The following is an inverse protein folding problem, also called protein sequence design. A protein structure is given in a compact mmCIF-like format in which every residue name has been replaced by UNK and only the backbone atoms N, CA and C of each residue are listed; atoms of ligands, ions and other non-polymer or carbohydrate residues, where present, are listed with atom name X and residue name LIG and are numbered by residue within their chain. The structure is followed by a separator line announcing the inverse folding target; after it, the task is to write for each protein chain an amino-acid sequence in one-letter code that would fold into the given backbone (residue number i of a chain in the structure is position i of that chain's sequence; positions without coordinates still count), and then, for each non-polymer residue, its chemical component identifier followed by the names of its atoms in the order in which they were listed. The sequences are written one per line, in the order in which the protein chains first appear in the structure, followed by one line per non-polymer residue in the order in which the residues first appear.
data_IF_072479423963
#
_entry.id   IF_072479423963
#
_cell.length_a   1.000
_cell.length_b   1.000
_cell.length_c   1.000
_cell.angle_alpha   90.00
_cell.angle_beta   90.00
_cell.angle_gamma   90.00
#
_symmetry.space_group_name_H-M   'P 1'
#
loop_
_entity.id
_entity.type
_entity.pdbx_description
1 polymer ?
#
# COMPACT_ATOMS: atom_id res chain seq x y z
N UNK A 1 -38.29 -0.98 -25.90
CA UNK A 1 -38.19 -0.87 -27.29
C UNK A 1 -38.26 0.42 -28.18
N UNK A 2 -36.91 1.56 -28.31
CA UNK A 2 -37.03 2.48 -28.98
C UNK A 2 -37.71 2.02 -30.24
N UNK A 3 -38.36 3.14 -30.68
CA UNK A 3 -38.85 2.46 -32.38
C UNK A 3 -37.57 2.28 -33.46
N UNK A 4 -37.80 1.78 -34.65
CA UNK A 4 -36.63 2.14 -35.66
C UNK A 4 -35.88 3.80 -35.76
N UNK A 5 -36.78 4.62 -35.56
CA UNK A 5 -36.50 6.05 -35.98
C UNK A 5 -35.54 6.57 -34.94
N UNK A 6 -36.18 6.95 -34.05
CA UNK A 6 -35.36 7.72 -32.59
C UNK A 6 -34.52 6.46 -31.69
N UNK A 7 -33.63 6.29 -31.48
CA UNK A 7 -32.87 5.51 -30.23
C UNK A 7 -32.64 6.31 -28.94
N UNK A 8 -33.64 7.06 -28.35
CA UNK A 8 -33.61 8.11 -27.55
C UNK A 8 -34.46 7.05 -26.59
N UNK A 9 -33.72 6.95 -25.29
CA UNK A 9 -33.73 6.47 -24.17
C UNK A 9 -33.72 7.49 -23.08
N UNK A 10 -34.48 7.45 -21.55
CA UNK A 10 -34.04 8.17 -20.53
C UNK A 10 -33.46 7.53 -19.72
N UNK A 11 -32.07 7.58 -19.27
CA UNK A 11 -30.87 7.70 -18.15
C UNK A 11 -31.12 8.41 -16.70
N UNK A 12 -31.78 7.43 -16.14
CA UNK A 12 -32.15 8.38 -14.24
C UNK A 12 -31.31 7.16 -13.82
N UNK A 13 -30.48 7.46 -12.42
CA UNK A 13 -29.89 7.03 -11.66
C UNK A 13 -30.91 6.17 -10.61
N UNK A 14 -30.58 5.54 -9.87
CA UNK A 14 -31.10 4.58 -9.00
C UNK A 14 -30.96 5.04 -7.63
N UNK A 15 -31.60 4.86 -6.99
CA UNK A 15 -31.06 5.48 -5.40
C UNK A 15 -30.64 4.32 -4.49
N UNK A 16 -29.19 4.87 -3.55
CA UNK A 16 -28.47 3.69 -2.99
C UNK A 16 -29.07 1.94 -2.46
N UNK A 17 -30.13 3.07 -1.75
CA UNK A 17 -30.89 1.73 -0.71
C UNK A 17 -32.00 1.21 -1.37
N UNK A 18 -31.93 0.73 -2.75
CA UNK A 18 -32.87 0.23 -3.79
C UNK A 18 -32.57 -0.88 -4.08
N UNK A 19 -33.36 -2.35 -4.17
CA UNK A 19 -33.31 -3.32 -4.08
C UNK A 19 -32.96 -4.11 -5.34
N UNK A 20 -32.87 -5.06 -6.17
CA UNK A 20 -32.42 -5.57 -7.25
C UNK A 20 -33.40 -5.43 -8.73
N UNK A 21 -34.19 -5.34 -7.37
CA UNK A 21 -35.83 -4.92 -8.35
C UNK A 21 -36.30 -3.68 -8.05
N UNK A 22 -35.67 -2.17 -8.81
CA UNK A 22 -35.96 -0.97 -8.47
C UNK A 22 -37.49 -0.86 -8.98
N UNK A 23 -38.35 -0.07 -8.21
CA UNK A 23 -39.80 0.32 -8.75
C UNK A 23 -39.80 1.67 -8.82
N UNK A 24 -40.99 2.11 -9.60
CA UNK A 24 -40.60 3.94 -9.71
C UNK A 24 -40.23 4.44 -8.50
N UNK A 25 -40.69 4.48 -7.30
CA UNK A 25 -40.14 5.47 -6.11
C UNK A 25 -38.49 5.44 -5.72
N UNK A 26 -37.85 4.10 -6.59
CA UNK A 26 -36.36 4.27 -6.23
C UNK A 26 -35.27 4.98 -6.92
N UNK A 27 -35.88 5.17 -8.08
CA UNK A 27 -35.35 6.40 -8.94
C UNK A 27 -35.23 7.87 -8.57
N UNK A 28 -34.21 8.49 -8.99
CA UNK A 28 -34.14 9.87 -8.97
C UNK A 28 -35.14 10.64 -9.89
N UNK A 29 -35.83 11.67 -9.89
CA UNK A 29 -37.02 12.65 -10.44
C UNK A 29 -36.14 13.11 -11.86
N UNK A 30 -34.92 13.47 -11.71
CA UNK A 30 -34.04 13.95 -12.68
C UNK A 30 -33.03 13.50 -13.43
N UNK A 31 -33.25 12.99 -14.95
CA UNK A 31 -32.53 11.84 -15.54
C UNK A 31 -32.42 13.15 -17.10
N UNK A 32 -31.49 11.87 -17.47
CA UNK A 32 -30.89 12.80 -19.22
C UNK A 32 -31.41 12.02 -20.70
N UNK A 33 -32.45 12.66 -21.14
CA UNK A 33 -32.76 12.24 -22.51
C UNK A 33 -31.04 11.60 -22.98
N UNK A 34 -31.17 10.28 -23.68
CA UNK A 34 -29.73 10.46 -24.46
C UNK A 34 -30.11 9.60 -25.47
N UNK A 35 -29.74 9.86 -26.60
CA UNK A 35 -29.28 8.98 -28.15
C UNK A 35 -28.05 7.83 -27.96
N UNK A 36 -29.29 6.66 -28.44
CA UNK A 36 -27.99 5.29 -28.63
C UNK A 36 -27.55 5.54 -29.70
N UNK A 37 -25.87 5.23 -30.20
CA UNK A 37 -25.36 5.04 -30.72
C UNK A 37 -24.34 3.23 -30.80
N UNK A 38 -24.39 3.08 -31.87
CA UNK A 38 -23.69 1.28 -32.11
C UNK A 38 -23.85 0.23 -31.26
N UNK A 39 -25.29 0.21 -31.51
CA UNK A 39 -25.68 -0.83 -30.61
C UNK A 39 -25.66 -2.05 -30.88
N UNK A 40 -24.77 -2.61 -29.91
CA UNK A 40 -24.26 -4.30 -30.10
C UNK A 40 -24.79 -4.95 -29.01
N UNK A 41 -24.81 -6.65 -29.63
CA UNK A 41 -25.09 -7.35 -28.45
C UNK A 41 -24.31 -8.27 -28.43
N UNK A 42 -23.95 -8.61 -27.06
CA UNK A 42 -22.64 -9.57 -26.83
C UNK A 42 -23.02 -10.32 -25.32
N UNK A 43 -23.14 -11.83 -25.87
CA UNK A 43 -23.37 -12.93 -24.57
C UNK A 43 -24.58 -12.44 -23.82
N UNK A 44 -25.83 -12.02 -24.77
CA UNK A 44 -27.11 -11.24 -24.09
C UNK A 44 -27.58 -10.13 -23.22
N UNK A 45 -25.86 -9.01 -23.16
CA UNK A 45 -25.97 -8.07 -23.07
C UNK A 45 -26.32 -7.29 -24.06
N UNK A 46 -26.75 -6.12 -24.17
CA UNK A 46 -26.80 -4.74 -24.76
C UNK A 46 -25.73 -4.17 -24.33
N UNK A 47 -24.74 -3.54 -25.30
CA UNK A 47 -23.79 -3.21 -24.78
C UNK A 47 -24.22 -1.64 -26.37
N UNK A 48 -23.47 0.06 -25.90
CA UNK A 48 -23.94 0.81 -26.83
C UNK A 48 -23.48 2.26 -26.02
N UNK A 49 -23.19 3.35 -27.13
CA UNK A 49 -22.51 4.38 -26.91
C UNK A 49 -23.79 5.53 -26.55
N UNK A 50 -23.59 6.16 -25.55
CA UNK A 50 -24.97 6.64 -24.60
C UNK A 50 -24.46 8.35 -25.16
N UNK A 51 -25.23 8.87 -26.26
CA UNK A 51 -25.12 10.63 -26.17
C UNK A 51 -25.87 11.52 -25.47
N UNK A 52 -26.01 12.11 -23.94
CA UNK A 52 -26.65 13.03 -23.86
C UNK A 52 -27.17 14.07 -24.70
N UNK A 53 -28.91 14.18 -24.45
CA UNK A 53 -29.29 15.48 -25.31
C UNK A 53 -29.67 16.17 -24.53
N UNK A 54 -30.68 16.51 -23.46
CA UNK A 54 -31.15 17.11 -22.21
C UNK A 54 -31.31 16.66 -21.25
N UNK A 55 -31.52 17.96 -20.01
CA UNK A 55 -32.05 17.27 -19.20
C UNK A 55 -33.27 16.87 -18.70
N UNK A 56 -34.36 16.12 -17.96
CA UNK A 56 -35.46 16.24 -18.05
C UNK A 56 -36.05 15.38 -16.39
N UNK A 57 -37.68 15.87 -16.08
CA UNK A 57 -37.75 15.95 -14.89
C UNK A 57 -39.20 14.58 -15.27
N UNK A 58 -39.21 13.66 -14.11
CA UNK A 58 -40.10 12.50 -14.67
C UNK A 58 -41.46 13.60 -13.89
N UNK A 59 -42.52 13.80 -14.65
CA UNK A 59 -44.12 14.17 -14.10
C UNK A 59 -44.79 13.03 -14.03
N UNK A 60 -44.85 11.89 -14.59
CA UNK A 60 -45.93 10.52 -14.45
C UNK A 60 -44.91 9.37 -14.72
N UNK A 61 -45.18 8.25 -14.02
CA UNK A 61 -44.51 7.00 -14.71
C UNK A 61 -45.95 6.69 -15.34
N UNK A 62 -46.23 5.78 -16.21
CA UNK A 62 -47.07 5.31 -16.84
C UNK A 62 -47.61 3.80 -16.60
N UNK A 63 -46.54 3.06 -17.37
CA UNK A 63 -46.57 1.44 -16.34
C UNK A 63 -45.82 1.48 -15.80
N UNK A 64 -46.62 0.18 -14.70
CA UNK A 64 -45.68 0.03 -13.05
C UNK A 64 -44.32 -0.78 -13.55
N UNK A 65 -44.26 -1.57 -14.52
CA UNK A 65 -44.10 -2.60 -14.77
C UNK A 65 -42.64 -2.28 -15.90
N UNK A 66 -41.65 -3.07 -15.87
CA UNK A 66 -40.59 -2.61 -17.03
C UNK A 66 -41.01 -3.20 -18.12
N UNK A 67 -41.10 -2.93 -19.67
CA UNK A 67 -40.14 -1.49 -19.71
C UNK A 67 -40.77 -0.40 -19.18
N UNK A 68 -40.12 0.46 -18.29
CA UNK A 68 -41.17 1.60 -18.05
C UNK A 68 -41.01 2.69 -18.92
N UNK A 69 -41.91 3.31 -19.04
CA UNK A 69 -42.41 4.57 -19.62
C UNK A 69 -42.68 5.77 -18.97
N UNK A 70 -42.41 7.19 -19.25
CA UNK A 70 -42.45 8.13 -18.39
C UNK A 70 -43.02 9.53 -18.68
N UNK A 71 -43.94 10.05 -18.67
CA UNK A 71 -44.00 11.16 -19.03
C UNK A 71 -43.05 12.11 -18.30
N UNK A 72 -42.42 13.23 -19.42
CA UNK A 72 -41.14 13.93 -18.66
C UNK A 72 -41.09 15.36 -19.02
N UNK A 73 -40.85 16.23 -18.32
CA UNK A 73 -40.76 17.93 -18.80
C UNK A 73 -39.11 17.51 -18.98
N UNK A 74 -38.76 18.27 -19.89
CA UNK A 74 -37.16 19.05 -20.21
C UNK A 74 -37.10 20.10 -19.44
N UNK A 75 -36.55 20.31 -18.69
CA UNK A 75 -35.35 21.39 -18.04
C UNK A 75 -35.01 22.49 -18.96
N UNK A 76 -35.31 23.45 -18.87
CA UNK A 76 -34.69 24.58 -19.60
C UNK A 76 -33.44 25.45 -18.42
N UNK A 77 -32.49 25.60 -19.66
CA UNK A 77 -31.20 25.86 -18.77
C UNK A 77 -30.67 27.34 -19.01
N UNK A 78 -32.55 28.20 -19.08
CA UNK A 78 -32.51 30.32 -19.35
C UNK A 78 -32.27 30.03 -18.01
N UNK A 79 -31.19 31.06 -17.69
CA UNK A 79 -30.65 31.70 -16.47
C UNK A 79 -30.68 32.63 -16.82
N UNK A 80 -31.25 33.82 -15.58
CA UNK A 80 -31.47 35.12 -15.81
C UNK A 80 -30.69 35.93 -14.91
N UNK A 81 -29.15 35.25 -14.88
CA UNK A 81 -28.03 35.47 -14.28
C UNK A 81 -27.31 36.57 -14.91
N UNK A 82 -26.15 37.28 -14.34
CA UNK A 82 -25.09 38.31 -14.33
C UNK A 82 -24.79 37.73 -15.78
N UNK A 83 -24.13 37.95 -17.37
CA UNK A 83 -23.44 37.07 -18.04
C UNK A 83 -22.16 37.18 -17.72
N UNK A 84 -21.70 38.62 -16.50
CA UNK A 84 -20.49 38.78 -16.20
C UNK A 84 -19.85 38.05 -15.23
N UNK A 85 -21.30 37.38 -14.37
CA UNK A 85 -20.66 36.43 -13.40
C UNK A 85 -20.85 35.03 -13.83
N UNK A 86 -21.46 34.53 -14.93
CA UNK A 86 -21.76 33.75 -15.82
C UNK A 86 -20.32 33.47 -16.46
N UNK A 87 -19.64 34.06 -16.91
CA UNK A 87 -18.36 34.44 -17.47
C UNK A 87 -17.45 33.74 -17.07
N UNK A 88 -17.61 34.64 -15.69
CA UNK A 88 -16.49 34.71 -14.79
C UNK A 88 -16.24 32.85 -13.84
N UNK A 89 -17.74 32.28 -13.52
CA UNK A 89 -17.44 31.14 -13.40
C UNK A 89 -16.84 30.39 -14.49
N UNK A 90 -17.10 30.07 -15.51
CA UNK A 90 -17.04 29.46 -16.89
C UNK A 90 -15.18 29.62 -16.76
N UNK A 91 -14.43 31.07 -17.07
CA UNK A 91 -12.74 31.33 -16.64
C UNK A 91 -12.52 30.19 -15.46
N UNK A 92 -13.06 30.37 -14.55
CA UNK A 92 -12.36 29.65 -13.27
C UNK A 92 -12.19 27.97 -13.50
N UNK A 93 -13.57 27.90 -14.07
CA UNK A 93 -13.62 26.19 -14.45
C UNK A 93 -12.51 25.54 -15.12
N UNK A 94 -12.42 26.55 -16.41
CA UNK A 94 -11.80 26.68 -17.37
C UNK A 94 -9.98 26.42 -16.75
N UNK A 95 -9.64 27.31 -16.09
CA UNK A 95 -8.39 27.78 -15.88
C UNK A 95 -8.36 26.71 -14.43
N UNK A 96 -9.09 25.86 -13.66
CA UNK A 96 -8.74 24.66 -12.78
C UNK A 96 -8.64 23.86 -13.48
N UNK A 97 -9.47 23.34 -14.47
CA UNK A 97 -9.10 22.35 -15.63
C UNK A 97 -8.20 22.10 -16.13
N UNK A 98 -7.60 23.16 -16.92
CA UNK A 98 -5.90 23.67 -17.45
C UNK A 98 -4.73 22.96 -16.78
N UNK A 99 -5.04 23.50 -14.89
CA UNK A 99 -4.32 22.89 -14.06
C UNK A 99 -4.51 21.54 -13.28
N UNK A 100 -5.58 21.01 -13.39
CA UNK A 100 -6.02 19.79 -13.36
C UNK A 100 -5.51 18.29 -13.88
N UNK A 101 -5.78 18.74 -15.66
CA UNK A 101 -5.75 17.82 -16.47
C UNK A 101 -4.30 17.21 -17.00
N UNK A 102 -2.88 18.06 -16.81
CA UNK A 102 -1.90 17.57 -16.64
C UNK A 102 -1.20 17.02 -15.83
N UNK A 103 -1.84 17.32 -14.46
CA UNK A 103 -1.26 15.99 -13.07
C UNK A 103 -1.90 14.80 -13.12
N UNK A 104 -3.26 14.33 -13.86
CA UNK A 104 -3.31 13.39 -14.00
C UNK A 104 -3.48 12.48 -14.98
N UNK A 105 -2.38 11.19 -14.66
CA UNK A 105 -1.48 10.24 -16.21
C UNK A 105 -2.38 9.85 -16.96
N UNK A 106 -4.04 9.56 -16.03
CA UNK A 106 -4.60 9.15 -17.10
C UNK A 106 -5.70 9.87 -18.24
N UNK A 107 -5.65 11.47 -18.02
CA UNK A 107 -5.75 12.52 -19.20
C UNK A 107 -4.80 12.39 -20.65
N UNK A 108 -5.67 11.72 -21.43
CA UNK A 108 -4.69 12.03 -22.67
C UNK A 108 -4.30 13.22 -23.31
N UNK A 109 -4.11 13.31 -24.10
CA UNK A 109 -3.24 14.64 -25.16
C UNK A 109 -4.81 15.28 -25.39
N UNK A 110 -5.55 14.28 -26.21
CA UNK A 110 -7.07 14.80 -26.54
C UNK A 110 -8.05 15.47 -25.80
N UNK A 111 -7.92 14.92 -24.26
CA UNK A 111 -8.56 16.01 -23.63
C UNK A 111 -7.76 17.38 -23.49
N UNK A 112 -6.49 17.37 -23.23
CA UNK A 112 -6.36 18.91 -23.22
C UNK A 112 -6.82 19.75 -24.67
N UNK A 113 -7.12 18.63 -25.80
CA UNK A 113 -7.35 19.40 -27.03
C UNK A 113 -8.79 19.74 -26.99
N UNK A 114 -9.03 18.77 -26.30
CA UNK A 114 -10.90 18.93 -26.19
C UNK A 114 -11.04 20.10 -25.40
N UNK A 115 -10.52 20.09 -24.05
CA UNK A 115 -10.54 21.94 -23.07
C UNK A 115 -10.62 22.47 -24.12
N UNK A 116 -9.43 22.99 -24.82
CA UNK A 116 -9.48 24.15 -26.13
C UNK A 116 -11.46 24.76 -26.82
N UNK A 117 -11.64 23.66 -27.06
CA UNK A 117 -12.91 23.62 -27.78
C UNK A 117 -14.18 24.67 -26.90
N UNK A 118 -14.17 24.75 -25.81
CA UNK A 118 -14.47 25.18 -24.64
C UNK A 118 -14.23 26.62 -24.93
N UNK A 119 -15.49 27.56 -24.70
CA UNK A 119 -15.67 28.96 -24.42
C UNK A 119 -16.34 29.28 -23.54
N UNK A 120 -16.53 30.53 -22.99
CA UNK A 120 -17.40 31.05 -21.99
C UNK A 120 -18.97 31.47 -22.80
N UNK A 121 -19.02 31.38 -24.11
CA UNK A 121 -20.57 31.63 -24.38
C UNK A 121 -21.08 30.22 -24.76
N UNK A 122 -20.67 28.85 -24.46
CA UNK A 122 -22.03 28.42 -24.02
C UNK A 122 -21.23 27.39 -22.66
N UNK A 123 -21.28 27.87 -21.06
CA UNK A 123 -21.29 27.03 -20.24
C UNK A 123 -21.48 25.95 -19.33
N UNK A 124 -22.84 25.50 -20.21
CA UNK A 124 -23.98 24.52 -19.69
C UNK A 124 -22.90 23.06 -19.75
N UNK A 125 -22.48 22.66 -21.50
CA UNK A 125 -21.85 21.90 -21.56
C UNK A 125 -20.24 21.62 -21.01
N UNK A 126 -19.75 23.10 -20.61
CA UNK A 126 -18.17 22.96 -20.09
C UNK A 126 -18.47 22.40 -18.29
N UNK A 127 -19.95 23.08 -17.73
CA UNK A 127 -20.25 22.48 -16.44
C UNK A 127 -20.11 20.73 -16.41
N UNK A 128 -21.32 20.35 -16.88
CA UNK A 128 -21.00 18.96 -17.35
C UNK A 128 -19.62 18.06 -17.08
N UNK A 129 -19.26 18.37 -18.83
CA UNK A 129 -17.70 18.16 -19.03
C UNK A 129 -16.77 17.99 -17.46
N UNK A 130 -16.95 19.01 -17.26
CA UNK A 130 -15.97 19.41 -15.97
C UNK A 130 -16.40 18.30 -14.38
N UNK A 131 -18.00 18.27 -14.52
CA UNK A 131 -18.33 17.29 -13.44
C UNK A 131 -17.67 15.84 -13.86
N UNK A 132 -17.78 15.84 -15.33
CA UNK A 132 -17.46 14.19 -15.32
C UNK A 132 -15.89 14.10 -15.17
N UNK A 133 -15.22 15.13 -14.87
CA UNK A 133 -13.63 14.20 -14.79
C UNK A 133 -13.54 14.71 -13.09
N UNK A 134 -14.25 14.22 -12.29
CA UNK A 134 -13.95 15.06 -10.92
C UNK A 134 -14.50 13.16 -10.17
N UNK A 135 -14.07 13.03 -9.47
CA UNK A 135 -14.02 11.56 -8.44
C UNK A 135 -15.24 11.69 -7.32
N UNK A 136 -16.19 12.56 -7.91
CA UNK A 136 -16.89 12.72 -7.27
C UNK A 136 -18.38 11.91 -6.90
N UNK A 137 -18.85 11.90 -5.27
CA UNK A 137 -20.39 10.60 -5.16
C UNK A 137 -21.08 10.42 -6.49
N UNK A 138 -21.73 9.75 -6.31
CA UNK A 138 -23.31 9.62 -7.59
C UNK A 138 -24.23 10.58 -7.04
N UNK A 139 -24.13 10.98 -5.84
CA UNK A 139 -25.45 11.73 -5.62
C UNK A 139 -24.73 13.27 -5.43
N UNK A 140 -23.57 13.82 -5.36
CA UNK A 140 -22.97 14.78 -5.93
C UNK A 140 -23.31 15.23 -7.07
N UNK A 141 -22.84 14.17 -8.10
CA UNK A 141 -23.23 14.02 -9.44
C UNK A 141 -24.44 14.45 -9.77
N UNK A 142 -24.86 13.82 -9.50
CA UNK A 142 -26.85 13.94 -9.10
C UNK A 142 -27.19 15.02 -9.11
N UNK A 143 -26.98 15.47 -7.95
CA UNK A 143 -27.20 17.35 -7.33
C UNK A 143 -26.81 18.38 -8.53
N UNK A 144 -25.94 18.07 -9.39
CA UNK A 144 -25.38 18.72 -10.34
C UNK A 144 -26.32 18.43 -11.56
N UNK A 145 -26.66 16.84 -11.76
CA UNK A 145 -27.51 17.00 -12.84
C UNK A 145 -28.80 17.63 -12.64
N UNK A 146 -29.46 17.63 -11.28
CA UNK A 146 -30.80 18.38 -11.38
C UNK A 146 -31.07 19.93 -11.03
N UNK A 147 -29.55 20.37 -10.74
CA UNK A 147 -29.39 21.70 -10.71
C UNK A 147 -29.87 22.03 -12.27
N UNK A 148 -30.83 22.86 -12.42
CA UNK A 148 -31.51 23.36 -14.16
C UNK A 148 -30.55 24.88 -14.07
N UNK A 149 -30.16 25.94 -13.36
CA UNK A 149 -29.45 27.12 -14.02
C UNK A 149 -28.16 26.87 -13.52
N UNK A 150 -27.60 27.19 -15.10
CA UNK A 150 -26.37 27.18 -15.18
C UNK A 150 -25.35 27.69 -14.40
N UNK A 151 -25.17 28.92 -13.79
CA UNK A 151 -24.53 29.63 -12.94
C UNK A 151 -24.79 28.88 -11.43
N UNK A 152 -25.49 28.32 -10.68
CA UNK A 152 -25.46 27.84 -9.74
C UNK A 152 -24.73 26.28 -10.13
N UNK A 153 -24.79 25.72 -11.57
CA UNK A 153 -24.39 24.45 -11.70
C UNK A 153 -22.63 24.40 -11.83
N UNK A 154 -22.39 25.65 -12.46
CA UNK A 154 -20.62 26.10 -12.24
C UNK A 154 -20.65 26.28 -10.93
N UNK A 155 -21.56 26.94 -10.07
CA UNK A 155 -21.06 27.50 -8.61
C UNK A 155 -20.78 25.78 -7.82
N UNK A 156 -21.30 25.02 -7.94
CA UNK A 156 -20.97 23.28 -7.66
C UNK A 156 -20.09 22.80 -8.10
N UNK A 157 -19.61 22.83 -9.15
CA UNK A 157 -18.90 22.39 -10.03
C UNK A 157 -17.34 22.81 -9.60
N UNK A 158 -17.20 24.02 -9.61
CA UNK A 158 -15.71 24.57 -9.52
C UNK A 158 -15.44 24.26 -7.86
N UNK A 159 -16.69 23.92 -6.61
CA UNK A 159 -15.75 23.13 -5.82
C UNK A 159 -15.14 22.35 -5.70
N UNK A 160 -16.21 20.89 -6.40
CA UNK A 160 -15.81 19.61 -7.23
C UNK A 160 -14.44 19.90 -7.52
N UNK A 161 -14.29 20.59 -8.97
CA UNK A 161 -13.12 20.54 -9.54
C UNK A 161 -11.65 20.98 -8.43
N UNK A 162 -11.95 22.08 -7.81
CA UNK A 162 -10.80 22.88 -6.91
C UNK A 162 -10.63 21.71 -6.08
N UNK A 163 -11.44 20.55 -5.44
CA UNK A 163 -11.38 19.62 -4.14
C UNK A 163 -10.76 18.29 -4.93
N UNK A 164 -10.50 18.11 -6.01
CA UNK A 164 -9.92 17.11 -7.25
C UNK A 164 -8.50 17.52 -7.62
N UNK A 165 -8.42 18.69 -7.47
CA UNK A 165 -7.12 19.88 -7.66
C UNK A 165 -6.09 19.32 -6.85
N UNK A 166 -6.59 19.27 -5.74
CA UNK A 166 -6.15 19.31 -4.13
C UNK A 166 -5.48 17.58 -3.97
N UNK A 167 -6.53 17.50 -4.38
CA UNK A 167 -6.10 15.53 -4.54
C UNK A 167 -4.50 15.30 -5.46
N UNK A 168 -5.54 15.62 -6.63
CA UNK A 168 -3.73 15.87 -7.39
C UNK A 168 -2.73 15.77 -7.52
N UNK A 169 -2.64 17.02 -6.40
CA UNK A 169 -1.27 17.94 -6.25
C UNK A 169 -1.13 16.99 -4.97
N UNK A 170 -1.59 16.67 -3.91
CA UNK A 170 -1.28 15.36 -3.22
C UNK A 170 -0.90 14.51 -3.47
N UNK A 171 -1.38 13.74 -4.58
CA UNK A 171 -1.01 12.20 -5.11
C UNK A 171 0.31 12.82 -5.93
N UNK A 172 0.39 14.05 -6.51
CA UNK A 172 1.67 13.89 -7.33
C UNK A 172 3.08 14.33 -6.39
N UNK A 173 2.80 14.58 -5.32
CA UNK A 173 3.60 15.11 -4.15
C UNK A 173 4.45 14.05 -3.40
N UNK A 174 3.23 12.55 -3.28
CA UNK A 174 3.48 11.47 -2.69
C UNK A 174 4.28 10.54 -3.69
N UNK A 175 3.85 10.77 -4.63
CA UNK A 175 4.79 9.97 -5.65
C UNK A 175 5.70 10.20 -5.76
N UNK A 176 6.60 11.94 -6.22
CA UNK A 176 7.59 12.83 -5.88
C UNK A 176 8.57 11.93 -5.15
N UNK A 177 7.38 12.05 -3.87
CA UNK A 177 8.58 11.55 -2.40
C UNK A 177 9.01 9.97 -2.12
N UNK A 178 7.91 9.61 -3.05
CA UNK A 178 8.06 7.80 -2.88
C UNK A 178 9.49 7.53 -4.19
N UNK A 179 9.00 8.22 -5.20
CA UNK A 179 10.37 7.81 -6.35
C UNK A 179 11.76 8.38 -5.56
N UNK A 180 12.02 9.39 -5.47
CA UNK A 180 12.93 10.06 -4.84
C UNK A 180 13.59 8.71 -3.54
N UNK A 181 12.72 8.58 -2.60
CA UNK A 181 12.81 7.26 -1.62
C UNK A 181 13.69 5.84 -2.39
N UNK A 182 12.79 5.45 -3.42
CA UNK A 182 13.10 4.26 -4.79
C UNK A 182 14.83 4.54 -4.83
N UNK A 183 15.16 5.87 -5.36
CA UNK A 183 15.92 6.05 -6.30
C UNK A 183 17.17 6.39 -5.24
N UNK A 184 17.02 6.69 -3.90
CA UNK A 184 18.07 6.57 -3.10
C UNK A 184 18.78 5.62 -2.23
N UNK A 185 17.40 3.93 -2.38
CA UNK A 185 18.18 3.40 -1.88
C UNK A 185 18.40 2.04 -2.95
N UNK A 186 17.97 1.93 -4.05
CA UNK A 186 18.32 2.19 -5.53
C UNK A 186 20.11 2.48 -5.54
N UNK A 187 20.32 3.78 -5.11
CA UNK A 187 21.61 4.36 -5.20
C UNK A 187 22.74 3.93 -3.95
N UNK A 188 22.28 3.21 -3.53
CA UNK A 188 22.55 2.74 -2.05
C UNK A 188 23.17 1.21 -2.29
N UNK A 189 21.94 0.90 -2.35
CA UNK A 189 22.31 -0.66 -3.22
C UNK A 189 23.82 -0.85 -4.21
N UNK A 190 23.19 -0.14 -5.24
CA UNK A 190 24.42 -0.02 -5.94
C UNK A 190 25.90 0.54 -5.70
N UNK A 191 25.94 1.04 -4.50
CA UNK A 191 27.06 1.60 -4.24
C UNK A 191 27.85 0.77 -3.57
N UNK A 192 26.94 -0.01 -2.99
CA UNK A 192 27.56 -1.14 -1.89
C UNK A 192 27.87 -1.92 -2.83
N UNK A 193 27.17 -2.89 -3.65
CA UNK A 193 28.07 -3.76 -4.70
C UNK A 193 29.13 -3.32 -5.53
N UNK A 194 29.18 -2.10 -6.19
CA UNK A 194 30.53 -1.09 -6.25
C UNK A 194 31.71 -1.43 -5.00
N UNK A 195 31.55 -1.03 -3.89
CA UNK A 195 32.32 -1.15 -3.23
C UNK A 195 32.74 -2.41 -2.61
N UNK A 196 31.70 -3.59 -2.77
CA UNK A 196 32.26 -4.98 -2.48
C UNK A 196 33.62 -5.42 -3.74
N UNK A 197 32.99 -5.06 -5.27
CA UNK A 197 33.53 -5.04 -6.32
C UNK A 197 35.03 -5.09 -6.25
N UNK A 198 34.95 -3.74 -5.74
CA UNK A 198 36.11 -2.72 -5.81
C UNK A 198 37.41 -3.37 -4.68
N UNK A 199 36.79 -3.94 -3.04
CA UNK A 199 37.34 -4.49 -2.37
C UNK A 199 37.70 -5.57 -2.78
N UNK A 200 37.08 -6.97 -3.62
CA UNK A 200 37.38 -8.24 -3.93
C UNK A 200 38.51 -7.46 -5.03
N UNK A 201 38.65 -6.59 -5.94
CA UNK A 201 39.97 -6.67 -6.81
C UNK A 201 40.95 -5.91 -6.29
N UNK A 202 41.07 -5.01 -5.27
CA UNK A 202 42.33 -5.03 -4.76
C UNK A 202 42.64 -5.79 -3.68
N UNK A 203 42.14 -6.80 -3.64
CA UNK A 203 42.40 -7.89 -2.79
C UNK A 203 42.01 -7.69 -0.84
N UNK A 204 41.46 -6.44 -0.60
CA UNK A 204 41.46 -6.31 0.70
C UNK A 204 39.70 -6.87 1.42
N UNK A 205 39.58 -7.56 0.99
CA UNK A 205 38.30 -8.15 1.03
C UNK A 205 38.61 -9.71 1.71
N UNK A 206 39.23 -9.47 2.91
CA UNK A 206 39.23 -11.12 3.64
C UNK A 206 37.42 -10.95 3.47
N UNK A 207 37.06 -11.97 2.56
CA UNK A 207 35.91 -12.70 2.92
C UNK A 207 35.40 -12.44 4.66
N UNK A 208 33.87 -12.02 4.55
CA UNK A 208 33.48 -11.93 5.91
C UNK A 208 33.78 -13.32 6.22
N UNK A 209 33.52 -14.35 5.59
CA UNK A 209 33.61 -15.69 6.47
C UNK A 209 34.78 -15.85 6.45
N UNK A 210 35.84 -16.07 6.10
CA UNK A 210 37.42 -16.48 6.18
C UNK A 210 38.21 -15.23 7.67
N UNK A 211 37.23 -14.57 7.51
CA UNK A 211 37.63 -13.46 9.06
C UNK A 211 36.88 -13.97 10.05
N UNK A 212 36.14 -13.98 10.12
CA UNK A 212 35.23 -14.66 11.01
C UNK A 212 36.12 -16.36 11.49
N UNK A 213 36.12 -17.30 10.63
CA UNK A 213 36.68 -18.50 10.71
C UNK A 213 37.97 -18.44 11.47
N UNK A 214 38.81 -18.09 11.33
CA UNK A 214 40.20 -16.85 11.91
C UNK A 214 40.07 -16.82 12.88
N UNK A 215 38.72 -15.67 13.31
CA UNK A 215 38.64 -15.48 14.69
C UNK A 215 38.21 -16.54 15.71
N UNK A 216 37.35 -17.13 15.17
CA UNK A 216 37.06 -18.82 15.76
C UNK A 216 38.06 -19.61 16.24
N UNK A 217 39.06 -20.06 15.12
CA UNK A 217 40.44 -20.35 15.67
C UNK A 217 41.56 -20.01 16.31
N UNK A 218 41.55 -18.79 15.94
CA UNK A 218 42.56 -17.74 17.17
C UNK A 218 41.91 -17.99 18.42
N UNK A 219 40.56 -18.18 18.94
CA UNK A 219 40.27 -18.51 20.25
C UNK A 219 40.07 -19.51 20.69
N UNK A 220 39.98 -20.62 19.97
CA UNK A 220 40.42 -21.91 20.28
C UNK A 220 41.64 -22.47 20.37
N UNK A 221 42.47 -21.66 19.78
CA UNK A 221 44.16 -22.40 20.01
C UNK A 221 44.44 -21.83 21.19
N UNK A 222 43.54 -20.63 22.18
CA UNK A 222 44.33 -20.26 23.07
C UNK A 222 43.28 -20.95 24.01
N UNK A 223 42.79 -22.09 24.14
CA UNK A 223 42.26 -23.31 24.89
C UNK A 223 42.20 -24.55 24.92
N UNK A 224 42.19 -25.04 26.06
CA UNK A 224 42.09 -26.96 25.77
C UNK A 224 41.07 -27.36 26.10
N UNK A 225 40.35 -27.38 24.74
CA UNK A 225 38.84 -27.81 24.75
C UNK A 225 39.09 -29.44 24.32
N UNK A 226 37.92 -30.12 24.84
CA UNK A 226 37.82 -31.77 25.16
C UNK A 226 37.59 -31.68 23.47
N UNK A 227 38.54 -32.98 23.19
CA UNK A 227 37.95 -33.89 21.60
C UNK A 227 37.24 -33.62 20.80
N UNK A 228 35.99 -34.02 21.89
CA UNK A 228 34.46 -34.31 21.26
C UNK A 228 34.23 -32.64 20.88
N UNK A 229 34.54 -31.83 21.61
CA UNK A 229 34.06 -30.16 21.72
C UNK A 229 35.23 -29.74 20.23
N UNK A 230 35.64 -29.94 20.08
CA UNK A 230 37.16 -29.94 18.78
C UNK A 230 36.38 -30.25 17.83
N UNK A 231 35.63 -31.72 17.77
CA UNK A 231 35.49 -32.28 16.45
C UNK A 231 34.47 -31.42 15.78
N UNK A 232 33.31 -31.07 17.18
CA UNK A 232 32.13 -30.45 16.76
C UNK A 232 32.24 -28.80 16.14
N UNK A 233 33.04 -28.04 16.56
CA UNK A 233 33.56 -26.97 16.21
C UNK A 233 33.85 -26.87 14.97
N UNK A 234 34.87 -27.95 14.51
CA UNK A 234 35.55 -27.94 13.40
C UNK A 234 34.72 -28.30 12.28
N UNK A 235 33.62 -29.39 12.39
CA UNK A 235 32.53 -29.17 11.70
C UNK A 235 31.59 -28.00 11.38
N UNK A 236 31.35 -27.47 12.55
CA UNK A 236 30.50 -25.74 11.95
C UNK A 236 31.56 -24.64 11.94
N UNK A 237 32.88 -25.12 11.91
CA UNK A 237 33.84 -23.85 11.08
C UNK A 237 33.72 -24.37 9.61
N UNK A 238 33.35 -25.39 9.26
CA UNK A 238 33.83 -26.06 8.25
C UNK A 238 32.37 -25.73 7.36
N UNK A 239 31.52 -26.03 7.78
CA UNK A 239 29.74 -25.60 7.70
C UNK A 239 29.74 -23.81 7.51
N UNK A 240 30.43 -23.02 8.43
CA UNK A 240 30.62 -21.95 7.96
C UNK A 240 30.97 -21.55 6.74
N UNK A 241 32.50 -22.05 7.01
CA UNK A 241 32.93 -21.55 5.67
C UNK A 241 32.30 -21.82 3.83
N UNK A 242 31.20 -22.66 3.74
CA UNK A 242 30.38 -23.02 3.08
C UNK A 242 29.33 -22.10 2.37
N UNK A 243 28.68 -21.61 4.05
CA UNK A 243 27.76 -20.79 3.77
C UNK A 243 27.85 -19.64 3.25
N UNK A 244 26.52 -19.17 2.90
CA UNK A 244 25.74 -17.81 1.79
C UNK A 244 26.09 -16.82 3.74
N UNK A 245 27.05 -15.55 3.26
CA UNK A 245 27.01 -14.91 4.94
C UNK A 245 26.29 -13.68 5.07
N UNK A 246 24.77 -13.79 3.73
CA UNK A 246 23.06 -13.68 4.05
C UNK A 246 22.20 -14.33 4.52
N UNK A 247 22.46 -15.40 4.69
CA UNK A 247 21.70 -16.92 4.91
C UNK A 247 21.56 -16.49 6.45
N UNK A 248 19.99 -17.06 6.86
CA UNK A 248 19.69 -17.23 8.22
C UNK A 248 20.79 -18.57 9.04
N UNK A 249 21.11 -19.58 8.29
CA UNK A 249 21.90 -20.37 8.76
C UNK A 249 23.20 -20.02 8.85
N UNK A 250 23.58 -19.02 8.40
CA UNK A 250 24.89 -18.39 8.53
C UNK A 250 25.01 -18.26 9.65
N UNK A 251 23.75 -16.93 10.07
CA UNK A 251 23.93 -16.28 11.15
C UNK A 251 23.93 -17.25 12.72
N UNK A 252 22.98 -18.28 12.42
CA UNK A 252 22.56 -19.19 13.65
C UNK A 252 23.70 -20.26 13.59
N UNK A 253 24.65 -20.47 12.57
CA UNK A 253 26.08 -20.95 12.68
C UNK A 253 27.07 -20.65 13.76
N UNK A 254 26.93 -19.22 13.17
CA UNK A 254 28.43 -17.91 13.31
C UNK A 254 27.91 -17.87 15.18
N UNK A 255 26.85 -17.53 15.71
CA UNK A 255 26.28 -17.46 16.83
C UNK A 255 26.80 -18.75 17.79
N UNK A 256 26.40 -19.79 17.26
CA UNK A 256 26.73 -21.25 17.64
C UNK A 256 28.21 -21.33 18.08
N UNK A 257 29.06 -20.67 17.31
CA UNK A 257 30.62 -21.31 17.54
C UNK A 257 31.06 -20.03 18.10
N UNK A 258 30.27 -18.59 18.38
CA UNK A 258 30.79 -17.76 18.98
C UNK A 258 30.64 -17.98 20.50
N UNK A 259 29.75 -18.60 20.83
CA UNK A 259 28.89 -19.55 21.98
C UNK A 259 30.26 -20.35 22.43
N UNK A 260 30.46 -21.15 21.94
CA UNK A 260 31.42 -22.83 21.88
C UNK A 260 32.68 -22.27 22.18
N UNK A 261 33.30 -21.07 21.33
CA UNK A 261 34.70 -21.05 21.44
C UNK A 261 34.72 -19.61 22.73
N UNK A 262 33.63 -19.39 23.15
CA UNK A 262 33.76 -18.26 24.43
C UNK A 262 33.85 -19.23 25.96
N UNK A 263 33.14 -20.34 25.56
CA UNK A 263 33.32 -20.91 26.79
C UNK A 263 35.02 -21.23 27.42
N UNK A 264 35.21 -21.06 28.89
CA UNK A 264 36.15 -21.04 29.52
C UNK A 264 36.83 -22.67 29.22
N UNK A 265 36.81 -23.75 28.08
CA UNK A 265 37.52 -24.92 28.18
C UNK A 265 38.84 -25.01 28.86
N UNK A 266 39.10 -26.04 29.88
CA UNK A 266 40.49 -26.29 30.50
C UNK A 266 40.42 -25.42 31.05
N UNK A 267 39.74 -24.26 31.75
CA UNK A 267 39.82 -23.87 32.88
C UNK A 267 38.71 -24.59 33.82
N UNK A 268 39.69 -24.43 35.45
CA UNK A 268 39.15 -25.20 36.39
C UNK A 268 39.50 -24.45 37.53
N UNK A 269 38.23 -24.17 38.61
CA UNK A 269 38.46 -24.09 39.58
C UNK A 269 39.27 -25.09 40.81
N UNK A 270 40.28 -24.22 41.51
CA UNK A 270 41.38 -24.87 42.34
C UNK A 270 39.74 -25.77 43.30
N UNK A 271 40.69 -26.77 43.36
CA UNK A 271 39.57 -27.89 44.44
C UNK A 271 39.85 -27.11 45.99
N UNK A 272 38.75 -26.93 47.07
CA UNK A 272 38.66 -27.12 48.30
C UNK A 272 38.63 -28.54 48.53
N UNK A 273 39.32 -29.16 49.05
CA UNK A 273 39.21 -30.48 49.80
C UNK A 273 39.24 -30.39 51.52
N UNK A 274 39.20 -29.56 51.76
CA UNK A 274 39.25 -28.87 53.34
C UNK A 274 37.48 -29.59 54.05
N UNK A 275 37.97 -30.66 54.72
CA UNK A 275 36.44 -31.59 55.02
C UNK A 275 35.68 -30.94 55.95
N UNK A 276 36.52 -30.03 57.03
CA UNK A 276 35.80 -29.34 58.03
C UNK A 276 35.11 -28.12 57.14
N UNK A 277 35.47 -27.42 56.38
CA UNK A 277 35.17 -26.28 55.73
C UNK A 277 33.68 -26.90 54.94
N UNK A 278 33.65 -28.68 54.24
CA UNK A 278 32.76 -28.68 53.18
C UNK A 278 31.66 -29.34 54.59
N UNK A 279 31.76 -29.49 55.84
CA UNK A 279 30.91 -29.73 56.55
C UNK A 279 30.56 -28.85 57.20
N UNK A 280 30.92 -27.97 57.48
CA UNK A 280 30.27 -26.29 57.53
C UNK A 280 29.04 -25.93 56.26
N UNK A 281 29.98 -26.51 55.21
CA UNK A 281 28.45 -25.66 54.27
C UNK A 281 27.57 -26.21 54.15
N UNK A 282 27.88 -27.75 54.12
CA UNK A 282 26.34 -28.72 53.83
C UNK A 282 25.70 -28.65 55.20
N UNK A 283 26.48 -28.26 56.12
CA UNK A 283 25.22 -27.93 57.32
C UNK A 283 24.55 -26.23 57.67
N UNK A 284 25.08 -25.58 56.81
CA UNK A 284 24.61 -24.18 56.83
C UNK A 284 24.03 -24.23 55.91
N UNK A 285 24.04 -25.02 54.66
CA UNK A 285 23.11 -24.75 53.04
C UNK A 285 21.85 -26.42 53.29
N UNK A 286 22.30 -26.96 53.84
CA UNK A 286 21.07 -27.91 54.38
C UNK A 286 20.61 -28.47 55.64
N UNK A 287 19.11 -28.57 56.04
CA UNK A 287 18.91 -29.47 57.30
C UNK A 287 18.40 -30.42 57.61
N UNK A 288 19.33 -30.81 58.74
CA UNK A 288 19.14 -32.74 58.86
C UNK A 288 19.86 -33.37 57.61
N UNK A 289 19.33 -34.78 57.21
CA UNK A 289 20.71 -35.32 56.16
C UNK A 289 21.70 -36.10 56.77
N UNK A 290 21.83 -35.95 57.25
CA UNK A 290 23.36 -36.46 58.35
C UNK A 290 24.03 -37.46 57.28
N UNK A 291 23.29 -38.93 57.30
CA UNK A 291 24.01 -39.75 56.78
C UNK A 291 24.56 -39.20 55.25
N UNK A 292 23.58 -38.90 54.56
CA UNK A 292 23.77 -38.04 53.19
C UNK A 292 25.17 -37.40 53.46
N UNK A 293 25.03 -36.37 54.05
CA UNK A 293 26.23 -35.29 54.47
C UNK A 293 27.88 -36.41 54.58
N UNK A 294 27.98 -36.90 55.47
CA UNK A 294 28.94 -38.02 56.20
C UNK A 294 29.46 -38.97 54.84
N UNK A 295 28.24 -39.06 53.81
CA UNK A 295 28.55 -40.14 52.75
C UNK A 295 29.51 -38.78 52.13
N UNK A 296 29.28 -37.80 51.78
CA UNK A 296 29.62 -36.82 51.10
C UNK A 296 31.12 -36.15 51.40
N UNK A 297 30.78 -36.33 52.80
CA UNK A 297 32.18 -36.07 53.59
C UNK A 297 33.53 -36.71 53.31
N UNK A 298 32.99 -38.34 53.36
CA UNK A 298 34.05 -39.72 52.72
C UNK A 298 34.25 -39.61 51.50
N UNK A 299 33.18 -39.25 50.84
CA UNK A 299 33.77 -39.14 49.23
C UNK A 299 34.96 -38.05 49.15
N UNK A 300 35.01 -36.66 49.72
CA UNK A 300 35.71 -35.85 49.33
C UNK A 300 36.63 -36.53 50.23
N UNK A 301 36.98 -37.25 51.46
CA UNK A 301 38.44 -37.48 52.04
C UNK A 301 38.67 -38.33 50.71
N UNK A 302 38.06 -39.34 49.96
CA UNK A 302 39.04 -40.01 49.67
C UNK A 302 39.71 -39.49 48.19
N UNK A 303 39.20 -38.56 48.00
CA UNK A 303 39.31 -37.35 46.53
C UNK A 303 41.03 -36.69 47.31
N UNK A 304 40.77 -36.28 48.84
CA UNK A 304 41.60 -35.60 48.99
C UNK A 304 43.23 -36.77 49.52
N UNK A 305 42.73 -38.06 49.16
CA UNK A 305 43.87 -38.94 49.57
C UNK A 305 44.41 -39.70 48.03
N UNK A 306 44.23 -38.99 46.73
CA UNK A 306 44.44 -39.37 45.74
C UNK A 306 45.21 -37.75 44.95
#
# INVERSE_FOLDING_TARGET
AAGREQRVIGLILVKPDSAEKAGPGDFHEVGTAARMHQLARNEGRLQFIAQGLKRFRIVKWLPHEPPYHVQVEYLSEEDQADIEELRAYSLAVINTLKELIPLNPLYSEELKFFLNRFNTHDPSPLADFAASLTTASKDELQDILATAPVLERLKKVIVLIKKELEVAKLQTQIRKQVDEKMSEHQRKFFLREQLKAIQQELGIAKDDRTADVDRFRERLDARQAPEAALKRINEELDKLSILETGSPEYAVTRNYLDAMTELPWGVYSTDNLDLKHAREILNRDHDGLEDVKERIIEFLAVGALK
#
